data_IF_749601369322
#
_entry.id   IF_749601369322
#
_cell.length_a   1.000
_cell.length_b   1.000
_cell.length_c   1.000
_cell.angle_alpha   90.00
_cell.angle_beta   90.00
_cell.angle_gamma   90.00
#
_symmetry.space_group_name_H-M   'P 1'
#
loop_
_entity.id
_entity.type
_entity.pdbx_description
1 polymer ?
#
# COMPACT_ATOMS: atom_id res chain seq x y z
N UNK A 1 30.66 70.52 11.57
CA UNK A 1 31.54 70.01 10.73
C UNK A 1 31.24 69.45 9.10
N UNK A 2 30.19 69.91 8.02
CA UNK A 2 30.01 69.34 6.88
C UNK A 2 31.24 69.81 5.99
N UNK A 3 32.14 69.06 5.67
CA UNK A 3 32.59 69.18 4.21
C UNK A 3 32.59 69.37 2.88
N UNK A 4 32.10 69.98 2.87
CA UNK A 4 31.55 70.40 1.28
C UNK A 4 32.65 69.01 -0.10
N UNK A 5 32.19 68.35 -0.41
CA UNK A 5 32.69 67.17 -1.13
C UNK A 5 32.96 67.81 -2.43
N UNK A 6 31.86 69.13 -2.72
CA UNK A 6 31.96 69.49 -4.20
C UNK A 6 33.26 70.01 -5.11
N UNK A 7 34.32 70.54 -3.87
CA UNK A 7 34.84 71.59 -4.31
C UNK A 7 36.83 71.49 -5.10
N UNK A 8 36.72 69.93 -5.27
CA UNK A 8 37.87 69.27 -5.42
C UNK A 8 37.93 68.69 -6.90
N UNK A 9 37.03 69.25 -7.86
CA UNK A 9 36.86 68.62 -9.13
C UNK A 9 37.48 69.98 -9.68
N UNK A 10 38.37 69.90 -10.98
CA UNK A 10 39.10 70.59 -11.51
C UNK A 10 38.32 71.32 -12.73
N UNK A 11 37.88 72.58 -13.28
CA UNK A 11 37.30 73.07 -14.68
C UNK A 11 37.89 72.28 -16.01
N UNK A 12 37.71 70.88 -16.15
CA UNK A 12 37.70 71.08 -17.82
C UNK A 12 37.87 69.58 -17.48
N UNK A 13 36.89 68.49 -17.79
CA UNK A 13 36.58 67.33 -18.35
C UNK A 13 37.08 67.66 -19.63
N UNK A 14 38.01 67.17 -20.33
CA UNK A 14 37.45 67.12 -21.64
C UNK A 14 36.47 66.36 -22.48
N UNK A 15 36.02 66.83 -23.40
CA UNK A 15 34.68 66.47 -24.30
C UNK A 15 35.06 64.61 -24.64
N UNK A 16 36.18 64.63 -24.60
CA UNK A 16 36.34 62.75 -24.99
C UNK A 16 36.52 62.16 -23.04
N UNK A 17 36.78 62.85 -22.10
CA UNK A 17 36.21 62.33 -20.64
C UNK A 17 34.69 62.20 -20.49
N UNK A 18 34.49 63.03 -20.78
CA UNK A 18 33.14 63.44 -20.51
C UNK A 18 31.90 61.99 -21.32
N UNK A 19 32.20 62.37 -22.32
CA UNK A 19 31.92 60.94 -23.29
C UNK A 19 31.96 59.57 -22.86
N UNK A 20 33.33 59.61 -22.38
CA UNK A 20 33.66 58.09 -21.83
C UNK A 20 33.37 57.83 -20.34
N UNK A 21 33.15 58.87 -19.93
CA UNK A 21 31.71 58.64 -18.41
C UNK A 21 30.47 58.54 -18.42
N UNK A 22 30.08 58.79 -19.71
CA UNK A 22 28.49 58.59 -20.40
C UNK A 22 28.73 57.18 -20.71
N UNK A 23 29.41 56.63 -21.18
CA UNK A 23 30.03 55.57 -21.56
C UNK A 23 29.51 54.31 -20.82
N UNK A 24 30.43 55.10 -19.67
CA UNK A 24 30.47 53.95 -17.98
C UNK A 24 29.46 53.80 -17.62
N UNK A 25 28.57 54.84 -17.66
CA UNK A 25 27.08 55.21 -16.68
C UNK A 25 26.37 54.18 -17.57
N UNK A 26 26.32 54.31 -19.15
CA UNK A 26 25.14 53.76 -19.70
C UNK A 26 25.48 52.08 -19.56
N UNK A 27 26.79 52.01 -19.78
CA UNK A 27 27.16 50.44 -19.39
C UNK A 27 26.91 49.78 -17.62
N UNK A 28 26.55 50.81 -17.12
CA UNK A 28 26.41 50.52 -15.38
C UNK A 28 24.72 50.13 -15.25
N UNK A 29 24.18 51.10 -15.78
CA UNK A 29 22.85 51.23 -15.70
C UNK A 29 22.51 49.59 -16.99
N UNK A 30 23.20 49.09 -18.22
CA UNK A 30 22.12 48.37 -18.48
C UNK A 30 22.78 46.83 -17.73
N UNK A 31 24.31 46.77 -16.57
CA UNK A 31 24.36 45.92 -16.07
C UNK A 31 23.33 45.76 -15.03
N UNK A 32 22.99 46.91 -13.98
CA UNK A 32 21.65 47.10 -13.23
C UNK A 32 20.19 46.45 -13.92
N UNK A 33 19.85 47.27 -14.82
CA UNK A 33 18.99 46.45 -15.44
C UNK A 33 19.07 44.58 -15.61
N UNK A 34 20.13 44.29 -16.57
CA UNK A 34 20.52 42.74 -16.39
C UNK A 34 20.33 42.36 -15.26
N UNK A 35 20.96 42.77 -14.03
CA UNK A 35 20.90 42.39 -12.59
C UNK A 35 19.41 41.94 -12.12
N UNK A 36 18.27 42.79 -12.49
CA UNK A 36 17.05 42.69 -12.05
C UNK A 36 16.37 41.81 -13.09
N UNK A 37 16.55 41.34 -14.32
CA UNK A 37 16.11 40.43 -14.62
C UNK A 37 16.74 38.59 -14.27
N UNK A 38 17.85 39.03 -13.97
CA UNK A 38 18.26 37.80 -13.23
C UNK A 38 17.57 36.92 -11.84
N UNK A 39 17.47 38.22 -11.33
CA UNK A 39 17.26 37.84 -9.33
C UNK A 39 15.56 37.50 -10.12
N UNK A 40 14.52 38.36 -10.68
CA UNK A 40 13.42 38.25 -11.15
C UNK A 40 13.41 36.80 -11.78
N UNK A 41 14.07 36.29 -12.44
CA UNK A 41 14.07 34.90 -12.75
C UNK A 41 14.63 33.53 -11.81
N UNK A 42 15.71 33.95 -10.78
CA UNK A 42 15.74 33.05 -9.69
C UNK A 42 14.77 33.41 -8.56
N UNK A 43 13.96 34.46 -8.63
CA UNK A 43 12.44 34.08 -7.96
C UNK A 43 11.68 33.58 -8.37
N UNK A 44 11.22 33.37 -9.86
CA UNK A 44 10.44 32.37 -10.13
C UNK A 44 11.27 30.62 -10.55
N UNK A 45 12.33 30.85 -10.16
CA UNK A 45 13.23 29.80 -10.52
C UNK A 45 12.81 28.51 -9.04
N UNK A 46 13.26 29.74 -8.13
CA UNK A 46 13.00 29.25 -6.93
C UNK A 46 11.46 29.40 -6.33
N UNK A 47 10.40 29.25 -7.11
CA UNK A 47 9.28 28.88 -6.62
C UNK A 47 8.63 27.67 -7.26
N UNK A 48 9.73 27.50 -8.42
CA UNK A 48 9.51 27.07 -9.65
C UNK A 48 10.19 25.29 -8.96
N UNK A 49 10.87 25.24 -7.92
CA UNK A 49 12.09 24.01 -7.72
C UNK A 49 11.23 23.02 -7.71
N UNK A 50 11.88 21.57 -8.36
CA UNK A 50 11.47 20.56 -8.66
C UNK A 50 10.99 19.95 -6.96
N UNK A 51 11.65 20.33 -5.74
CA UNK A 51 11.53 19.98 -4.32
C UNK A 51 10.29 20.10 -4.16
N UNK A 52 9.61 21.84 -4.48
CA UNK A 52 7.99 22.47 -3.84
C UNK A 52 7.11 21.64 -4.99
N UNK A 53 7.17 21.04 -6.47
CA UNK A 53 6.69 19.77 -6.86
C UNK A 53 6.35 18.81 -6.44
N UNK A 54 7.78 18.21 -6.23
CA UNK A 54 7.92 16.98 -5.81
C UNK A 54 6.99 17.01 -4.06
N UNK A 55 6.78 17.31 -3.58
CA UNK A 55 6.42 17.84 -2.13
C UNK A 55 4.71 18.46 -2.66
N UNK A 56 4.29 18.46 -3.09
CA UNK A 56 2.63 18.97 -3.02
C UNK A 56 2.23 17.59 -4.16
N UNK A 57 3.04 16.97 -4.83
CA UNK A 57 2.19 15.86 -5.57
C UNK A 57 1.95 14.47 -5.51
N UNK A 58 3.00 13.71 -5.24
CA UNK A 58 2.75 12.12 -5.20
C UNK A 58 3.43 11.29 -4.53
N UNK A 59 4.19 11.26 -3.08
CA UNK A 59 4.45 10.16 -2.39
C UNK A 59 3.39 9.70 -1.48
N UNK A 60 2.53 10.76 -1.14
CA UNK A 60 1.55 10.31 0.14
C UNK A 60 0.00 9.59 -0.32
N UNK A 61 0.07 10.13 -1.72
CA UNK A 61 -1.57 9.86 -2.81
C UNK A 61 -0.98 8.94 -3.46
N UNK A 62 0.23 8.24 -3.59
CA UNK A 62 0.70 7.14 -4.27
C UNK A 62 1.02 5.92 -3.49
N UNK A 63 1.32 6.44 -1.68
CA UNK A 63 1.02 5.68 -1.16
C UNK A 63 -0.01 5.01 -0.49
N UNK A 64 -1.33 5.70 -0.57
CA UNK A 64 -2.36 6.13 -0.09
C UNK A 64 -2.99 4.87 -1.26
N UNK A 65 -3.20 5.36 -2.26
CA UNK A 65 -3.80 4.43 -3.46
C UNK A 65 -2.98 2.98 -3.47
N UNK A 66 -1.54 2.62 -3.37
CA UNK A 66 -0.96 1.33 -3.17
C UNK A 66 -1.83 0.53 -2.11
N UNK A 67 -1.63 1.21 -0.77
CA UNK A 67 -2.02 0.58 0.12
C UNK A 67 -3.44 0.22 0.28
N UNK A 68 -4.13 1.33 0.25
CA UNK A 68 -5.58 0.73 -0.46
C UNK A 68 -5.43 -0.10 -1.63
N UNK A 69 -5.19 -0.28 -2.69
CA UNK A 69 -4.95 -1.33 -3.53
C UNK A 69 -4.45 -2.43 -2.49
N UNK A 70 -3.42 -2.19 -2.48
CA UNK A 70 -2.91 -3.87 -1.44
C UNK A 70 -3.56 -4.26 -0.11
N UNK A 71 -4.55 -3.44 0.38
CA UNK A 71 -5.47 -3.87 1.31
C UNK A 71 -6.24 -4.29 0.62
N UNK A 72 -6.84 -3.60 -0.42
CA UNK A 72 -7.89 -5.01 -1.35
C UNK A 72 -7.52 -5.90 -2.02
N UNK A 73 -6.45 -6.18 -2.34
CA UNK A 73 -5.55 -7.45 -2.80
C UNK A 73 -4.97 -8.22 -1.74
N UNK A 74 -4.70 -7.96 -0.45
CA UNK A 74 -4.38 -8.27 0.27
C UNK A 74 -4.91 -9.65 1.05
N UNK A 75 -4.35 -11.05 0.72
CA UNK A 75 -4.77 -12.25 1.60
C UNK A 75 -4.47 -11.86 2.77
N UNK A 76 -5.09 -11.30 3.48
CA UNK A 76 -4.70 -11.86 4.91
C UNK A 76 -5.33 -12.93 5.82
N UNK A 77 -5.41 -13.84 5.28
CA UNK A 77 -5.73 -15.42 5.56
C UNK A 77 -5.21 -16.37 4.31
N UNK A 78 -3.37 -16.69 4.30
CA UNK A 78 -3.09 -17.59 3.30
C UNK A 78 -3.67 -19.06 3.64
N UNK A 79 -3.56 -19.94 2.58
CA UNK A 79 -4.42 -20.90 2.23
C UNK A 79 -3.39 -21.68 3.32
N UNK A 80 -4.23 -22.79 3.86
CA UNK A 80 -3.87 -23.88 4.60
C UNK A 80 -3.42 -23.21 5.92
N UNK A 81 -3.98 -21.86 6.09
CA UNK A 81 -3.15 -21.15 7.31
C UNK A 81 -4.60 -21.65 8.10
N UNK A 82 -4.07 -21.82 9.18
CA UNK A 82 -5.26 -22.22 10.81
C UNK A 82 -5.66 -20.88 11.40
N UNK A 83 -7.51 -20.73 11.32
CA UNK A 83 -8.00 -19.84 11.39
C UNK A 83 -8.89 -19.85 12.74
N UNK A 84 -9.94 -19.14 13.35
CA UNK A 84 -10.98 -18.97 13.91
C UNK A 84 -12.31 -18.81 13.14
N UNK A 85 -13.10 -19.62 13.03
CA UNK A 85 -14.14 -19.28 11.91
C UNK A 85 -15.61 -19.15 12.71
N UNK A 86 -16.44 -18.07 12.58
CA UNK A 86 -17.79 -18.28 13.03
C UNK A 86 -18.69 -19.16 12.33
N UNK A 87 -19.10 -19.89 13.02
CA UNK A 87 -19.71 -21.37 11.87
C UNK A 87 -21.18 -21.75 13.48
N UNK A 88 -22.41 -22.08 12.27
CA UNK A 88 -23.76 -22.56 13.54
C UNK A 88 -23.27 -23.67 13.88
N UNK A 89 -23.39 -24.11 15.45
CA UNK A 89 -23.12 -25.67 15.51
C UNK A 89 -24.30 -26.45 15.51
N UNK A 90 -25.42 -25.74 15.12
CA UNK A 90 -27.02 -25.94 14.77
C UNK A 90 -27.16 -25.72 13.71
N UNK A 91 -27.92 -26.33 12.32
CA UNK A 91 -28.39 -25.53 11.09
C UNK A 91 -29.16 -24.63 11.50
N UNK A 92 -30.14 -24.41 13.11
CA UNK A 92 -31.37 -23.77 13.26
C UNK A 92 -31.09 -22.56 13.60
N UNK A 93 -29.84 -22.11 13.45
CA UNK A 93 -29.33 -20.75 14.23
C UNK A 93 -28.80 -19.98 13.01
N UNK A 94 -29.60 -19.12 12.76
CA UNK A 94 -29.15 -18.29 11.22
C UNK A 94 -28.80 -16.49 11.70
N UNK A 95 -28.54 -16.82 13.19
CA UNK A 95 -27.80 -15.48 13.34
C UNK A 95 -26.36 -15.63 13.41
N UNK A 96 -25.81 -15.45 13.09
CA UNK A 96 -23.99 -15.44 12.56
C UNK A 96 -23.17 -14.34 13.55
N UNK A 97 -23.79 -13.73 14.28
CA UNK A 97 -23.38 -12.67 15.27
C UNK A 97 -23.46 -13.23 16.59
N UNK A 98 -24.14 -14.35 16.99
CA UNK A 98 -24.29 -15.35 17.77
C UNK A 98 -23.65 -16.87 17.88
N UNK A 99 -23.02 -16.99 16.84
CA UNK A 99 -22.49 -18.17 16.15
C UNK A 99 -21.24 -18.04 17.19
N UNK A 100 -20.66 -19.27 17.30
CA UNK A 100 -18.86 -19.64 18.10
C UNK A 100 -17.89 -19.41 17.14
N UNK A 101 -16.73 -19.14 17.71
CA UNK A 101 -15.66 -19.17 16.93
C UNK A 101 -15.10 -20.92 16.89
N UNK A 102 -15.16 -21.56 16.01
CA UNK A 102 -14.60 -22.64 15.89
C UNK A 102 -13.06 -22.51 14.94
N UNK A 103 -12.30 -23.35 15.36
CA UNK A 103 -11.11 -24.14 14.30
C UNK A 103 -11.75 -24.06 13.22
N UNK A 104 -10.87 -23.49 12.61
CA UNK A 104 -10.95 -24.01 10.37
C UNK A 104 -9.81 -23.89 9.82
N UNK A 105 -9.51 -24.30 8.59
CA UNK A 105 -8.74 -24.03 7.92
C UNK A 105 -8.87 -23.84 6.75
N UNK A 106 -8.10 -22.47 6.55
CA UNK A 106 -7.84 -21.75 4.67
C UNK A 106 -8.27 -22.92 3.55
N UNK A 107 -9.13 -23.24 3.10
CA UNK A 107 -9.14 -23.98 1.59
C UNK A 107 -8.29 -22.83 0.59
N UNK A 108 -8.82 -22.03 0.54
CA UNK A 108 -8.00 -20.30 -0.26
C UNK A 108 -9.61 -19.18 -0.32
N UNK A 109 -8.87 -18.15 -1.19
CA UNK A 109 -9.73 -17.20 -1.16
C UNK A 109 -10.63 -17.21 -2.52
N UNK A 110 -11.91 -17.24 -2.50
CA UNK A 110 -12.60 -17.65 -3.89
C UNK A 110 -12.91 -16.23 -4.60
N UNK A 111 -12.68 -15.18 -3.58
CA UNK A 111 -13.05 -13.53 -4.73
C UNK A 111 -12.57 -12.95 -3.61
N UNK A 112 -11.79 -11.49 -3.78
CA UNK A 112 -11.63 -10.29 -2.72
C UNK A 112 -12.88 -10.49 -1.92
N UNK A 113 -12.04 -10.75 -0.32
CA UNK A 113 -12.85 -10.92 0.92
C UNK A 113 -13.66 -11.71 1.25
N UNK A 114 -13.54 -13.04 0.61
CA UNK A 114 -14.55 -14.04 0.61
C UNK A 114 -13.48 -15.77 0.69
N UNK A 115 -13.64 -15.95 1.81
CA UNK A 115 -12.75 -17.39 1.78
C UNK A 115 -13.99 -18.44 1.77
N UNK A 116 -13.01 -19.65 1.50
CA UNK A 116 -13.61 -20.93 1.78
C UNK A 116 -12.86 -21.50 2.71
N UNK A 117 -13.55 -22.13 4.09
CA UNK A 117 -12.89 -22.41 4.92
C UNK A 117 -13.84 -23.79 5.53
N UNK A 118 -12.70 -25.00 6.04
CA UNK A 118 -13.03 -26.13 6.42
C UNK A 118 -13.30 -25.76 7.64
N UNK A 119 -14.03 -26.02 8.47
CA UNK A 119 -14.24 -26.32 9.71
C UNK A 119 -13.84 -27.48 10.42
N UNK A 120 -13.01 -27.48 11.39
CA UNK A 120 -12.60 -28.52 12.29
C UNK A 120 -12.69 -28.72 13.40
N UNK A 121 -14.45 -29.50 13.98
CA UNK A 121 -14.87 -29.83 14.89
C UNK A 121 -15.96 -30.68 14.77
N UNK A 122 -15.26 -31.82 15.82
CA UNK A 122 -15.82 -33.16 16.04
C UNK A 122 -17.27 -33.14 15.73
N UNK A 123 -17.79 -32.33 16.38
CA UNK A 123 -19.18 -31.84 16.23
C UNK A 123 -19.83 -31.82 15.28
N UNK A 124 -19.42 -31.54 14.46
CA UNK A 124 -19.65 -31.48 12.60
C UNK A 124 -19.43 -32.05 11.88
N UNK A 125 -19.06 -33.13 11.88
CA UNK A 125 -18.71 -34.38 11.23
C UNK A 125 -19.55 -34.76 10.68
N UNK A 126 -19.78 -34.35 9.31
CA UNK A 126 -20.86 -34.99 8.30
C UNK A 126 -20.91 -36.04 7.86
N UNK A 127 -19.95 -36.92 8.00
CA UNK A 127 -19.64 -38.39 7.33
C UNK A 127 -18.23 -38.88 7.63
N UNK A 128 -17.86 -40.23 7.01
CA UNK A 128 -16.49 -40.56 7.10
C UNK A 128 -15.99 -41.09 5.55
N UNK A 129 -15.42 -40.62 4.88
CA UNK A 129 -14.89 -41.23 3.67
C UNK A 129 -14.47 -42.46 3.68
N UNK A 130 -14.49 -43.25 3.02
CA UNK A 130 -14.20 -44.89 3.02
C UNK A 130 -12.80 -45.57 3.55
N UNK A 131 -11.95 -44.53 3.40
CA UNK A 131 -10.94 -44.65 4.26
C UNK A 131 -10.83 -44.36 5.83
N UNK A 132 -12.19 -44.21 6.16
CA UNK A 132 -11.93 -44.00 7.71
C UNK A 132 -12.00 -42.25 8.31
N UNK A 133 -11.54 -41.29 7.46
CA UNK A 133 -11.43 -40.09 7.25
C UNK A 133 -12.18 -39.08 7.67
N UNK A 134 -13.04 -38.36 8.55
CA UNK A 134 -14.07 -37.13 8.84
C UNK A 134 -13.71 -36.62 7.74
N UNK A 135 -15.12 -36.42 7.37
CA UNK A 135 -15.84 -35.35 6.44
C UNK A 135 -16.03 -34.13 7.29
N UNK A 136 -15.55 -33.17 6.73
CA UNK A 136 -15.91 -31.29 7.63
C UNK A 136 -16.43 -30.75 6.99
N UNK A 137 -17.51 -29.88 7.02
CA UNK A 137 -18.17 -28.86 6.74
C UNK A 137 -17.23 -27.97 5.61
N UNK A 138 -17.62 -27.36 4.75
CA UNK A 138 -16.85 -25.93 4.14
C UNK A 138 -17.67 -25.20 3.90
N UNK A 139 -17.20 -23.85 4.36
CA UNK A 139 -18.18 -23.26 4.64
C UNK A 139 -17.44 -21.31 4.07
N UNK A 140 -18.52 -20.48 3.50
CA UNK A 140 -17.73 -19.64 2.86
C UNK A 140 -17.75 -18.15 4.11
N UNK A 141 -17.26 -17.25 4.48
CA UNK A 141 -16.78 -16.52 5.39
C UNK A 141 -16.49 -15.31 5.10
N UNK A 142 -17.34 -13.87 5.30
CA UNK A 142 -15.76 -12.74 5.02
C UNK A 142 -15.11 -12.49 6.13
N UNK A 143 -14.36 -11.19 6.03
CA UNK A 143 -13.32 -11.21 6.88
C UNK A 143 -13.71 -11.51 8.27
N UNK A 144 -14.59 -10.39 8.88
CA UNK A 144 -15.16 -10.13 9.91
C UNK A 144 -15.63 -11.69 10.79
N UNK A 145 -15.95 -12.63 9.79
CA UNK A 145 -16.38 -14.28 10.97
C UNK A 145 -14.74 -14.74 10.52
N UNK A 146 -13.60 -14.36 10.30
CA UNK A 146 -12.56 -15.21 10.64
C UNK A 146 -11.70 -14.51 11.16
N UNK A 147 -10.99 -15.14 11.83
CA UNK A 147 -9.94 -14.62 13.00
C UNK A 147 -8.30 -15.25 12.61
N UNK A 148 -7.30 -15.03 12.15
CA UNK A 148 -6.57 -15.41 12.48
C UNK A 148 -5.86 -16.25 14.05
N UNK A 149 -5.72 -17.54 14.00
CA UNK A 149 -5.65 -17.94 15.23
C UNK A 149 -4.09 -17.87 15.46
N UNK A 150 -3.45 -16.94 16.98
CA UNK A 150 -2.09 -16.55 17.36
C UNK A 150 -1.53 -17.70 17.80
N UNK A 151 -0.94 -18.34 16.67
CA UNK A 151 -0.01 -19.50 18.04
C UNK A 151 1.46 -18.20 17.78
N UNK A 152 2.35 -18.58 19.10
CA UNK A 152 3.19 -17.88 18.72
C UNK A 152 4.25 -19.07 17.69
N UNK A 153 5.58 -18.43 16.85
CA UNK A 153 5.81 -18.49 15.48
C UNK A 153 6.46 -20.38 16.55
N UNK A 154 7.18 -20.28 17.45
CA UNK A 154 7.54 -21.35 18.37
C UNK A 154 6.46 -22.30 19.20
N UNK A 155 5.19 -22.63 18.59
CA UNK A 155 4.47 -23.40 18.74
C UNK A 155 4.02 -24.28 17.53
N UNK A 156 4.91 -24.36 16.76
CA UNK A 156 4.49 -25.52 15.67
C UNK A 156 4.64 -27.10 16.31
N UNK A 157 3.66 -28.06 16.80
CA UNK A 157 3.87 -29.39 17.27
C UNK A 157 3.89 -29.93 15.97
N UNK A 158 5.14 -30.48 15.69
CA UNK A 158 5.60 -31.05 14.63
C UNK A 158 5.03 -32.31 14.95
N UNK A 159 3.95 -32.79 14.59
CA UNK A 159 3.19 -34.61 14.84
C UNK A 159 2.14 -34.73 14.97
N UNK A 160 0.92 -33.36 15.42
CA UNK A 160 -0.31 -33.74 15.69
C UNK A 160 -1.21 -33.50 15.02
N UNK A 161 -0.87 -32.35 14.23
CA UNK A 161 -2.34 -31.75 13.32
C UNK A 161 -1.96 -31.26 12.02
N UNK A 162 -0.79 -31.68 11.58
CA UNK A 162 0.00 -31.48 10.24
C UNK A 162 -0.05 -32.25 9.34
N UNK A 163 -0.36 -33.76 9.31
CA UNK A 163 -0.90 -34.57 8.53
C UNK A 163 -1.96 -34.80 7.51
N UNK A 164 -3.31 -35.01 8.13
CA UNK A 164 -4.23 -35.35 7.71
C UNK A 164 -4.96 -33.86 7.66
N UNK A 165 -4.99 -32.82 8.35
CA UNK A 165 -5.35 -31.41 7.70
C UNK A 165 -4.89 -30.60 6.47
N UNK A 166 -3.91 -30.98 6.15
CA UNK A 166 -2.81 -30.61 5.02
C UNK A 166 -2.84 -31.47 3.76
N UNK A 167 -3.37 -32.65 4.18
CA UNK A 167 -3.82 -33.65 3.33
C UNK A 167 -5.42 -33.71 2.66
N UNK A 168 -6.33 -33.36 3.45
CA UNK A 168 -6.96 -32.31 3.23
C UNK A 168 -7.36 -31.49 2.20
N UNK A 169 -6.64 -30.32 2.65
CA UNK A 169 -6.76 -29.24 1.97
C UNK A 169 -5.75 -29.29 0.81
N UNK A 170 -4.76 -29.76 0.61
CA UNK A 170 -4.24 -30.42 -0.69
C UNK A 170 -5.24 -31.13 -1.79
N UNK A 171 -5.87 -31.94 -1.11
CA UNK A 171 -6.80 -33.22 -2.23
C UNK A 171 -8.20 -32.30 -2.17
N UNK A 172 -8.46 -31.10 -1.66
CA UNK A 172 -9.40 -30.30 -2.01
C UNK A 172 -8.88 -28.88 -2.85
N UNK A 173 -7.77 -28.44 -3.11
CA UNK A 173 -6.84 -27.65 -3.65
C UNK A 173 -6.90 -28.72 -5.24
N UNK A 174 -6.58 -29.83 -4.84
CA UNK A 174 -5.94 -30.46 -6.50
C UNK A 174 -7.28 -30.77 -7.01
N UNK A 175 -8.23 -31.11 -6.25
CA UNK A 175 -9.75 -31.35 -6.96
C UNK A 175 -10.13 -29.91 -7.54
N UNK A 176 -10.22 -29.33 -6.49
CA UNK A 176 -10.81 -27.63 -7.38
C UNK A 176 -9.63 -26.90 -8.94
N UNK A 177 -8.65 -27.51 -8.39
CA UNK A 177 -7.50 -27.35 -9.81
C UNK A 177 -8.39 -28.26 -11.17
N UNK A 178 -8.40 -29.01 -10.78
CA UNK A 178 -9.06 -29.83 -11.59
C UNK A 178 -10.54 -29.40 -12.39
N UNK A 179 -11.39 -29.06 -11.69
CA UNK A 179 -13.00 -28.54 -11.61
C UNK A 179 -12.53 -27.18 -12.57
N UNK A 180 -11.53 -26.60 -12.35
CA UNK A 180 -11.15 -25.45 -13.05
C UNK A 180 -10.46 -25.74 -14.65
N UNK A 181 -9.96 -26.01 -14.62
CA UNK A 181 -9.57 -26.66 -15.61
C UNK A 181 -10.48 -27.18 -17.23
N UNK A 182 -11.33 -27.67 -16.30
CA UNK A 182 -12.69 -28.65 -17.20
C UNK A 182 -13.38 -27.60 -17.57
N UNK A 183 -13.27 -26.17 -17.11
CA UNK A 183 -14.48 -25.51 -17.21
C UNK A 183 -13.82 -24.54 -18.09
N UNK A 184 -12.63 -24.32 -18.43
CA UNK A 184 -11.93 -23.66 -19.66
C UNK A 184 -11.81 -24.16 -20.82
N UNK A 185 -12.17 -25.56 -20.86
CA UNK A 185 -12.33 -25.86 -22.16
C UNK A 185 -13.56 -26.43 -23.03
N UNK A 186 -14.45 -25.77 -22.64
CA UNK A 186 -15.60 -26.19 -22.80
C UNK A 186 -16.81 -24.90 -23.97
#
# INVERSE_FOLDING_TARGET
>A
MGRDRRALAGPDLTAAEAARVDQYVAAVEAFAASNTVILELADELAVGTIEATLATSDLELGIETLAGTLTRQANPFPDASPVQVRHPLTADNTDETSWPWLPGLVVGMIAPGQWDIVVIDDRLVEGLYADGVPVYPVCRRAAEAIRLRWLPRSAVPSGALTGRARQIAVCWSWSRSMRRTVAADG
#
